data_IF_086273374137
#
_entry.id   IF_086273374137
#
_cell.length_a   1.000
_cell.length_b   1.000
_cell.length_c   1.000
_cell.angle_alpha   90.00
_cell.angle_beta   90.00
_cell.angle_gamma   90.00
#
_symmetry.space_group_name_H-M   'P 1'
#
loop_
_entity.id
_entity.type
_entity.pdbx_description
1 polymer ?
#
# COMPACT_ATOMS: atom_id res chain seq x y z
N UNK A 1 18.92 -2.13 -12.18
CA UNK A 1 19.21 -0.55 -12.01
C UNK A 1 18.05 0.19 -11.78
N UNK A 2 17.98 1.49 -11.14
CA UNK A 2 17.06 2.17 -11.18
C UNK A 2 17.54 3.81 -11.84
N UNK A 3 16.12 4.52 -12.17
CA UNK A 3 16.20 5.30 -12.80
C UNK A 3 14.79 6.51 -11.94
N UNK A 4 15.60 7.79 -12.09
CA UNK A 4 14.97 9.00 -12.18
C UNK A 4 14.51 9.98 -13.38
N UNK A 5 13.26 9.99 -13.80
CA UNK A 5 13.37 10.78 -14.93
C UNK A 5 12.30 12.26 -14.69
N UNK A 6 11.82 12.48 -15.64
CA UNK A 6 11.30 14.09 -15.15
C UNK A 6 11.31 14.97 -14.63
N UNK A 7 12.53 15.23 -13.80
CA UNK A 7 13.08 16.24 -13.42
C UNK A 7 13.33 17.48 -14.39
N UNK A 8 13.52 18.47 -13.48
CA UNK A 8 13.16 20.03 -14.22
C UNK A 8 14.03 20.42 -13.38
N UNK A 9 14.17 21.78 -13.84
CA UNK A 9 15.35 22.79 -13.10
C UNK A 9 14.87 23.50 -11.51
N UNK A 10 13.41 23.06 -11.55
CA UNK A 10 12.57 23.63 -10.64
C UNK A 10 12.42 22.42 -9.26
N UNK A 11 12.62 21.12 -9.58
CA UNK A 11 12.89 19.79 -9.21
C UNK A 11 13.59 19.93 -7.59
N UNK A 12 13.21 19.75 -6.47
CA UNK A 12 13.79 20.11 -5.06
C UNK A 12 13.67 18.59 -4.31
N UNK A 13 14.41 18.68 -3.68
CA UNK A 13 14.60 17.09 -2.43
C UNK A 13 12.98 16.87 -2.44
N UNK A 14 12.10 17.22 -2.14
CA UNK A 14 10.68 17.16 -1.39
C UNK A 14 10.18 16.47 -2.66
N UNK A 15 10.44 16.51 -4.36
CA UNK A 15 9.71 15.94 -5.21
C UNK A 15 10.67 14.54 -5.56
N UNK A 16 11.87 14.95 -5.14
CA UNK A 16 12.47 13.37 -4.83
C UNK A 16 12.37 12.12 -4.16
N UNK A 17 11.97 12.81 -2.52
CA UNK A 17 11.77 12.17 -1.53
C UNK A 17 10.65 11.36 -1.95
N UNK A 18 9.38 12.65 -2.75
CA UNK A 18 7.86 12.11 -2.72
C UNK A 18 7.83 10.82 -4.41
N UNK A 19 8.71 11.26 -4.58
CA UNK A 19 9.18 9.75 -6.24
C UNK A 19 9.33 8.59 -5.46
N UNK A 20 10.33 8.56 -4.71
CA UNK A 20 10.67 7.52 -3.95
C UNK A 20 9.26 6.55 -3.50
N UNK A 21 8.78 7.51 -2.52
CA UNK A 21 7.53 6.75 -1.81
C UNK A 21 6.44 6.18 -2.61
N UNK A 22 5.90 7.09 -3.78
CA UNK A 22 5.43 6.59 -5.58
C UNK A 22 5.67 5.83 -5.78
N UNK A 23 6.85 5.18 -6.00
CA UNK A 23 7.80 3.79 -6.16
C UNK A 23 7.20 3.11 -5.78
N UNK A 24 7.11 3.03 -4.09
CA UNK A 24 6.88 1.79 -3.85
C UNK A 24 5.76 1.63 -3.75
N UNK A 25 4.42 2.38 -3.95
CA UNK A 25 3.47 2.25 -4.01
C UNK A 25 2.92 1.88 -5.89
N UNK A 26 3.45 1.97 -6.50
CA UNK A 26 3.49 1.72 -7.73
C UNK A 26 3.73 0.40 -8.29
N UNK A 27 4.65 -0.20 -7.29
CA UNK A 27 5.35 -1.62 -7.55
C UNK A 27 4.11 -2.24 -6.76
N UNK A 28 3.53 -2.24 -5.37
CA UNK A 28 2.92 -2.53 -4.79
C UNK A 28 1.10 -3.38 -5.73
N UNK A 29 1.17 -1.99 -6.41
CA UNK A 29 0.04 -1.57 -7.52
C UNK A 29 0.19 -2.96 -8.60
N UNK A 30 1.36 -3.21 -9.24
CA UNK A 30 1.47 -4.10 -10.25
C UNK A 30 1.08 -5.19 -9.76
N UNK A 31 1.91 -5.84 -8.85
CA UNK A 31 1.48 -7.11 -7.61
C UNK A 31 0.07 -6.93 -7.52
N UNK A 32 -0.68 -6.62 -7.05
CA UNK A 32 -1.77 -6.62 -6.93
C UNK A 32 -3.25 -6.40 -8.21
N UNK A 33 -2.84 -5.89 -9.43
CA UNK A 33 -2.86 -6.22 -10.22
C UNK A 33 -2.59 -7.38 -11.10
N UNK A 34 -1.23 -8.08 -11.21
CA UNK A 34 -1.00 -9.04 -11.30
C UNK A 34 -1.58 -10.06 -10.85
N UNK A 35 -2.29 -10.13 -9.51
CA UNK A 35 -2.56 -11.12 -8.61
C UNK A 35 -4.51 -11.26 -9.19
N UNK A 36 -4.63 -9.90 -9.53
CA UNK A 36 -6.35 -9.83 -9.64
C UNK A 36 -6.64 -10.21 -11.37
N UNK A 37 -5.67 -10.48 -11.95
CA UNK A 37 -5.68 -10.82 -13.71
C UNK A 37 -5.62 -12.13 -13.18
N UNK A 38 -4.21 -12.77 -12.46
CA UNK A 38 -4.33 -14.15 -12.13
C UNK A 38 -5.49 -15.42 -11.87
N UNK A 39 -5.81 -14.54 -10.99
CA UNK A 39 -7.03 -15.01 -9.83
C UNK A 39 -8.05 -15.13 -10.71
N UNK A 40 -8.35 -14.42 -11.12
CA UNK A 40 -9.76 -14.12 -11.69
C UNK A 40 -10.81 -13.07 -10.74
N UNK A 41 -10.02 -12.56 -9.96
CA UNK A 41 -10.91 -12.09 -7.93
C UNK A 41 -10.34 -10.91 -8.33
N UNK A 42 -11.57 -9.59 -8.14
CA UNK A 42 -10.95 -7.75 -8.16
C UNK A 42 -10.50 -7.93 -6.57
N UNK A 43 -9.49 -7.77 -6.32
CA UNK A 43 -9.21 -6.89 -4.97
C UNK A 43 -9.83 -5.91 -4.73
N UNK A 44 -10.54 -5.56 -3.51
CA UNK A 44 -11.15 -4.23 -3.14
C UNK A 44 -10.65 -3.81 -2.47
N UNK A 45 -9.47 -4.78 -0.99
CA UNK A 45 -9.18 -3.99 0.03
C UNK A 45 -7.24 -4.61 0.17
N UNK A 46 -6.46 -4.19 0.73
CA UNK A 46 -5.50 -4.33 1.69
C UNK A 46 -5.27 -4.00 2.09
N UNK A 47 -4.91 -5.21 3.48
CA UNK A 47 -4.10 -4.86 4.98
C UNK A 47 -2.61 -5.12 5.16
N UNK A 48 -2.57 -3.89 5.45
CA UNK A 48 -0.88 -3.66 5.39
C UNK A 48 -0.66 -3.30 6.74
N UNK A 49 0.47 -3.52 7.27
CA UNK A 49 1.48 -3.30 8.93
C UNK A 49 2.74 -3.17 8.44
N UNK A 50 3.58 -2.63 9.39
CA UNK A 50 4.64 -2.58 9.02
C UNK A 50 5.15 -1.02 9.77
N UNK A 51 6.44 -0.45 9.43
CA UNK A 51 7.05 0.78 9.05
C UNK A 51 6.41 1.92 8.77
N UNK A 52 6.50 1.38 7.18
CA UNK A 52 5.85 1.93 6.52
C UNK A 52 4.36 2.91 6.38
N UNK A 53 3.52 1.98 7.26
CA UNK A 53 2.34 2.39 7.26
C UNK A 53 1.77 3.75 8.39
N UNK A 54 3.00 4.15 8.89
CA UNK A 54 3.28 5.67 9.73
C UNK A 54 3.01 6.43 8.79
N UNK A 55 3.22 6.27 7.45
CA UNK A 55 3.15 7.48 6.23
C UNK A 55 1.77 7.31 6.07
N UNK A 56 0.99 8.55 6.10
CA UNK A 56 -0.37 8.42 6.06
C UNK A 56 -0.75 9.06 4.20
N UNK A 57 0.42 10.14 3.73
CA UNK A 57 0.59 10.21 2.47
C UNK A 57 0.77 9.01 1.41
N UNK A 58 1.92 8.19 1.87
CA UNK A 58 1.92 6.64 1.34
C UNK A 58 0.59 5.75 1.21
N UNK A 59 -0.08 5.63 2.95
CA UNK A 59 -1.09 4.81 2.60
C UNK A 59 -2.00 5.69 1.31
N UNK A 60 -2.45 6.98 1.55
CA UNK A 60 -3.62 7.20 0.87
C UNK A 60 -2.47 7.13 -0.60
N UNK A 61 -1.75 7.33 -1.22
CA UNK A 61 -1.22 7.14 -2.48
C UNK A 61 -1.43 5.27 -3.12
N UNK A 62 -1.31 4.47 -1.94
CA UNK A 62 -1.56 3.11 -2.32
C UNK A 62 -2.85 2.81 -2.56
N UNK A 63 -3.83 3.71 -2.11
CA UNK A 63 -5.46 3.44 -1.78
C UNK A 63 -5.58 4.54 -3.84
N UNK A 64 -4.90 5.42 -3.79
CA UNK A 64 -5.61 6.06 -5.02
C UNK A 64 -4.90 5.08 -6.11
N UNK A 65 -3.53 4.73 -5.98
CA UNK A 65 -3.08 4.44 -7.40
C UNK A 65 -3.47 2.77 -7.87
N UNK A 66 -3.79 2.18 -6.47
CA UNK A 66 -4.39 1.00 -6.43
C UNK A 66 -5.77 0.69 -6.86
N UNK A 67 -6.51 1.57 -6.45
CA UNK A 67 -8.23 1.73 -6.53
C UNK A 67 -8.26 0.57 -5.12
N UNK A 68 -8.13 0.66 -4.71
CA UNK A 68 -8.13 -0.51 -3.54
C UNK A 68 -8.50 0.66 -2.05
N UNK A 69 -9.19 -0.10 -1.34
CA UNK A 69 -9.26 0.66 0.48
C UNK A 69 -8.16 -0.07 1.02
N UNK A 70 -6.86 0.78 1.84
CA UNK A 70 -6.10 0.34 2.77
C UNK A 70 -6.45 0.35 3.46
N UNK A 71 -6.23 -0.85 4.55
CA UNK A 71 -6.64 -0.76 6.03
C UNK A 71 -5.30 -1.04 6.46
N UNK A 72 -4.98 -0.10 7.88
CA UNK A 72 -3.72 0.25 8.92
C UNK A 72 -4.28 -0.29 10.08
N UNK A 73 -3.70 -1.58 10.75
CA UNK A 73 -4.08 -2.13 12.05
C UNK A 73 -3.59 -0.17 13.20
N UNK A 74 -3.73 -0.30 14.51
CA UNK A 74 -3.32 0.23 15.29
C UNK A 74 -2.37 0.15 15.99
N UNK A 75 -0.76 0.73 15.76
CA UNK A 75 0.04 0.04 16.16
C UNK A 75 0.60 -0.96 17.38
N UNK A 76 -0.36 -0.31 18.33
CA UNK A 76 -0.47 -1.02 19.60
C UNK A 76 -0.90 -2.71 19.49
N UNK A 77 -1.72 -2.90 18.71
CA UNK A 77 -2.24 -4.14 18.37
C UNK A 77 -1.08 -5.16 17.59
N UNK A 78 -0.08 -4.53 16.80
CA UNK A 78 0.87 -5.56 16.16
C UNK A 78 1.82 -6.35 17.01
N UNK A 79 2.71 -5.68 17.81
CA UNK A 79 3.57 -6.17 18.65
C UNK A 79 3.77 -6.68 19.96
N UNK A 80 2.97 -6.63 21.13
CA UNK A 80 2.14 -6.95 22.08
C UNK A 80 1.37 -8.13 22.14
N UNK A 81 0.34 -7.49 21.81
CA UNK A 81 -1.31 -7.82 22.17
C UNK A 81 -1.48 -8.83 20.88
N UNK A 82 -0.62 -9.21 19.81
CA UNK A 82 -0.62 -10.60 18.77
C UNK A 82 -0.39 -11.66 19.45
N UNK A 83 0.61 -11.49 19.85
CA UNK A 83 1.42 -12.86 20.73
C UNK A 83 0.89 -13.15 22.43
N UNK A 84 0.15 -12.28 22.72
CA UNK A 84 -0.73 -12.16 24.28
C UNK A 84 -1.97 -13.08 23.35
N UNK A 85 -2.80 -12.49 22.50
CA UNK A 85 -3.76 -12.88 22.10
C UNK A 85 -4.22 -14.34 21.31
N UNK A 86 -2.33 -14.64 20.52
CA UNK A 86 -2.62 -15.84 20.66
C UNK A 86 -2.12 -17.03 21.04
N UNK A 87 -1.44 -16.41 22.74
CA UNK A 87 -1.84 -17.48 23.85
C UNK A 87 -2.59 -17.44 24.79
N UNK A 88 -3.66 -16.80 24.69
CA UNK A 88 -4.78 -16.68 25.16
C UNK A 88 -5.71 -17.40 24.31
N UNK A 89 -6.05 -17.70 22.63
CA UNK A 89 -6.66 -18.27 22.04
C UNK A 89 -6.42 -19.88 22.04
N UNK A 90 -4.74 -19.79 22.52
CA UNK A 90 -4.31 -21.67 22.91
C UNK A 90 -4.54 -21.87 24.10
N UNK A 91 -4.84 -21.28 24.54
CA UNK A 91 -5.38 -21.47 26.28
C UNK A 91 -7.09 -21.41 26.66
N UNK A 92 -7.27 -21.34 25.38
CA UNK A 92 -9.09 -21.56 25.22
C UNK A 92 -9.56 -20.38 25.77
N UNK A 93 -9.25 -19.04 26.22
CA UNK A 93 -9.53 -17.54 26.91
C UNK A 93 -10.45 -17.04 25.95
N UNK A 94 -9.64 -16.63 24.85
CA UNK A 94 -10.13 -16.00 24.16
C UNK A 94 -10.81 -17.04 22.63
N UNK A 95 -11.67 -15.91 22.04
CA UNK A 95 -12.48 -16.39 20.86
C UNK A 95 -11.86 -15.75 19.44
N UNK A 96 -11.04 -16.33 18.61
CA UNK A 96 -10.35 -15.95 17.28
C UNK A 96 -11.49 -14.95 16.80
N UNK A 97 -12.78 -15.28 16.72
CA UNK A 97 -13.15 -14.23 15.91
C UNK A 97 -13.80 -13.25 16.62
N UNK A 98 -13.92 -13.14 18.25
CA UNK A 98 -14.10 -12.03 18.82
C UNK A 98 -12.85 -11.01 18.63
N UNK A 99 -11.52 -11.71 19.12
CA UNK A 99 -10.09 -10.73 19.14
C UNK A 99 -10.04 -10.29 17.68
N UNK A 100 -9.94 -11.10 16.48
CA UNK A 100 -9.91 -10.08 15.74
C UNK A 100 -11.38 -9.06 14.65
N UNK A 101 -12.34 -9.52 15.51
CA UNK A 101 -13.14 -8.52 15.10
C UNK A 101 -13.00 -7.01 16.18
N UNK A 102 -12.43 -6.89 16.82
CA UNK A 102 -12.21 -6.11 18.14
C UNK A 102 -11.27 -5.21 17.65
N UNK A 103 -10.10 -5.14 16.94
CA UNK A 103 -8.80 -4.79 16.14
C UNK A 103 -9.19 -3.19 15.60
N UNK A 104 -9.10 -2.38 16.15
CA UNK A 104 -9.19 -0.76 15.79
C UNK A 104 -8.37 -0.81 14.36
N UNK A 105 -8.91 -0.48 13.37
CA UNK A 105 -8.16 0.13 11.96
C UNK A 105 -8.63 1.84 11.07
N UNK A 106 -7.16 2.21 11.16
CA UNK A 106 -7.50 2.88 9.88
C UNK A 106 -7.39 3.17 8.45
N UNK A 107 -8.65 3.28 8.28
CA UNK A 107 -9.29 3.14 6.93
C UNK A 107 -8.64 4.41 5.33
N UNK A 108 -7.91 4.05 4.31
CA UNK A 108 -7.93 4.74 3.39
C UNK A 108 -8.78 4.26 1.89
N UNK A 109 -9.52 5.55 1.85
CA UNK A 109 -10.87 5.09 0.60
C UNK A 109 -10.00 5.65 -0.83
N UNK A 110 -9.61 5.19 -2.03
CA UNK A 110 -9.68 5.85 -3.04
C UNK A 110 -10.21 7.41 -2.99
N UNK A 111 -9.60 8.22 -3.42
CA UNK A 111 -10.10 9.68 -3.13
C UNK A 111 -9.63 10.56 -4.71
N UNK A 112 -8.80 10.02 -5.30
CA UNK A 112 -8.04 10.42 -6.66
C UNK A 112 -8.79 9.92 -7.65
N UNK A 113 -8.69 10.98 -8.63
CA UNK A 113 -9.78 11.23 -9.97
C UNK A 113 -9.53 10.08 -11.06
N UNK A 114 -9.93 9.18 -11.99
CA UNK A 114 -9.66 7.63 -13.03
C UNK A 114 -8.35 8.61 -13.73
N UNK A 115 -9.39 9.72 -13.88
CA UNK A 115 -7.52 10.07 -15.15
C UNK A 115 -6.74 10.31 -14.58
N UNK A 116 -6.66 11.30 -13.81
CA UNK A 116 -6.09 11.43 -13.11
C UNK A 116 -4.33 9.85 -12.67
N UNK A 117 -5.27 9.32 -12.31
CA UNK A 117 -4.93 7.76 -11.68
C UNK A 117 -4.35 7.04 -12.72
N UNK A 118 -5.27 6.80 -13.73
CA UNK A 118 -4.22 6.50 -15.38
C UNK A 118 -3.64 6.78 -15.76
N UNK A 119 -3.12 8.31 -15.56
CA UNK A 119 -2.31 9.28 -16.22
C UNK A 119 -0.86 8.46 -15.37
N UNK A 120 -1.19 9.05 -13.94
CA UNK A 120 0.30 8.86 -13.32
C UNK A 120 0.27 7.36 -13.28
N UNK A 121 -0.26 6.42 -13.45
CA UNK A 121 0.43 4.67 -13.51
C UNK A 121 0.95 4.75 -15.16
N UNK A 122 0.07 5.25 -15.75
CA UNK A 122 1.11 5.31 -17.65
C UNK A 122 2.30 5.66 -17.47
N UNK A 123 2.74 6.89 -17.07
CA UNK A 123 4.19 7.62 -16.27
C UNK A 123 4.91 6.50 -15.75
N UNK A 124 4.34 5.94 -14.87
CA UNK A 124 5.02 4.17 -14.02
C UNK A 124 5.59 3.76 -15.29
N UNK A 125 4.41 3.01 -15.76
CA UNK A 125 4.71 1.92 -16.91
C UNK A 125 6.05 2.31 -17.82
N UNK A 126 5.75 3.85 -18.18
CA UNK A 126 6.45 4.05 -19.40
C UNK A 126 8.39 4.36 -18.39
N UNK A 127 8.49 4.72 -17.53
CA UNK A 127 9.32 4.49 -16.53
C UNK A 127 10.13 3.02 -16.62
N UNK A 128 9.48 2.59 -16.24
CA UNK A 128 10.02 0.56 -15.91
C UNK A 128 10.52 0.05 -17.63
N UNK A 129 9.34 0.42 -18.20
CA UNK A 129 10.27 0.44 -19.97
C UNK A 129 11.75 0.92 -20.32
N UNK A 130 11.33 1.90 -19.29
CA UNK A 130 13.12 2.93 -19.89
C UNK A 130 14.24 2.06 -19.26
N UNK A 131 14.00 1.24 -18.09
CA UNK A 131 14.90 0.41 -17.77
C UNK A 131 15.06 -1.37 -18.48
N UNK A 132 13.95 -1.45 -18.68
CA UNK A 132 13.84 -3.24 -19.02
C UNK A 132 14.55 -3.19 -20.81
N UNK A 133 14.96 -2.46 -21.44
CA UNK A 133 14.87 -2.56 -22.75
C UNK A 133 16.63 -2.59 -22.92
N UNK A 134 17.59 -3.56 -22.16
CA UNK A 134 18.64 -4.26 -22.51
C UNK A 134 18.90 -5.25 -22.37
#
# INVERSE_FOLDING_TARGET
EGILTGMTRTTKRAEIVRAGLDCIAYQITDVVKAMSEESGIAIGELRVDGGPTKNKYLMQFQSDIADVSVQVPSAEELSGIGAAYAAGIAAGIYNREEVFGQMSRTKFSPKMDVSERNKKYQGWKAAVEQVLTD
#
